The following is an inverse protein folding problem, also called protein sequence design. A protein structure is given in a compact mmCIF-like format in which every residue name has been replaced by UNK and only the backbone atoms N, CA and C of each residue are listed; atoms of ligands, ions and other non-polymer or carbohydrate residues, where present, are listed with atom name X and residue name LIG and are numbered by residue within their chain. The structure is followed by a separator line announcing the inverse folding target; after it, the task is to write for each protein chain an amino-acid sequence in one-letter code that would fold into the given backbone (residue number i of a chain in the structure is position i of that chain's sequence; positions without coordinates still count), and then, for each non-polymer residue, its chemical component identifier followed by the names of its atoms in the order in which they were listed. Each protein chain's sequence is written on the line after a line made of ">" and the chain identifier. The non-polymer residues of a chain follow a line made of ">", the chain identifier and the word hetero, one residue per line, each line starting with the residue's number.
data_IF_991311683022
#
_entry.id   IF_991311683022
#
_cell.length_a   1.000
_cell.length_b   1.000
_cell.length_c   1.000
_cell.angle_alpha   90.00
_cell.angle_beta   90.00
_cell.angle_gamma   90.00
#
_symmetry.space_group_name_H-M   'P 1'
#
loop_
_entity.id
_entity.type
_entity.pdbx_description
1 polymer ?
#
# COMPACT_ATOMS: atom_id res chain seq x y z
N UNK A 1 -202.79 -15.78 79.93
CA UNK A 1 -202.46 -14.07 80.52
C UNK A 1 -200.65 -14.14 80.46
N UNK A 2 -200.04 -13.31 79.63
CA UNK A 2 -198.63 -12.62 80.34
C UNK A 2 -197.75 -13.84 79.45
N UNK A 3 -197.04 -12.87 78.63
CA UNK A 3 -195.76 -13.85 77.92
C UNK A 3 -194.10 -12.97 78.87
N UNK A 4 -193.65 -13.91 78.40
CA UNK A 4 -192.15 -13.50 79.37
C UNK A 4 -191.13 -14.30 78.41
N UNK A 5 -190.48 -13.78 77.17
CA UNK A 5 -189.88 -13.85 76.24
C UNK A 5 -188.20 -13.83 77.30
N UNK A 6 -187.86 -14.57 76.86
CA UNK A 6 -186.57 -14.31 77.60
C UNK A 6 -184.94 -14.72 76.34
N UNK A 7 -184.32 -13.51 76.05
CA UNK A 7 -183.19 -14.08 75.22
C UNK A 7 -182.24 -14.59 75.51
N UNK A 8 -181.59 -15.43 75.23
CA UNK A 8 -180.75 -16.33 74.92
C UNK A 8 -179.68 -16.08 74.65
N UNK A 9 -178.37 -15.37 74.56
CA UNK A 9 -177.19 -14.74 74.36
C UNK A 9 -175.95 -15.65 74.02
N UNK A 10 -175.95 -16.52 72.87
CA UNK A 10 -175.24 -17.20 72.41
C UNK A 10 -173.53 -16.43 72.41
N UNK A 11 -173.18 -16.47 73.27
CA UNK A 11 -171.69 -16.17 73.08
C UNK A 11 -170.33 -17.31 72.66
N UNK A 12 -169.58 -17.28 71.89
CA UNK A 12 -169.02 -18.04 71.14
C UNK A 12 -167.69 -18.58 72.97
N UNK A 13 -167.68 -19.52 73.39
CA UNK A 13 -167.13 -20.30 74.76
C UNK A 13 -165.38 -19.49 74.88
N UNK A 14 -165.09 -19.11 76.01
CA UNK A 14 -164.17 -18.31 75.97
C UNK A 14 -162.67 -19.20 75.42
N UNK A 15 -162.75 -20.57 74.99
CA UNK A 15 -161.81 -21.52 74.79
C UNK A 15 -161.44 -21.30 73.23
N UNK A 16 -162.51 -20.90 72.64
CA UNK A 16 -162.94 -20.67 71.29
C UNK A 16 -162.47 -19.33 70.80
N UNK A 17 -162.51 -18.42 71.54
CA UNK A 17 -161.84 -16.92 71.63
C UNK A 17 -160.88 -16.88 71.59
N UNK A 18 -160.18 -17.55 72.77
CA UNK A 18 -158.66 -18.02 73.37
C UNK A 18 -158.00 -18.69 71.92
N UNK A 19 -158.31 -19.30 71.27
CA UNK A 19 -157.75 -20.38 69.91
C UNK A 19 -157.80 -19.54 68.81
N UNK A 20 -158.63 -18.54 68.33
CA UNK A 20 -158.57 -17.64 67.25
C UNK A 20 -157.26 -16.34 67.75
N UNK A 21 -157.56 -15.95 69.15
CA UNK A 21 -156.63 -15.19 69.62
C UNK A 21 -155.21 -15.74 69.49
N UNK A 22 -155.06 -17.16 69.72
CA UNK A 22 -153.70 -17.87 69.96
C UNK A 22 -153.44 -17.85 68.46
N UNK A 23 -154.40 -18.05 67.67
CA UNK A 23 -154.47 -18.83 65.72
C UNK A 23 -153.37 -16.92 65.51
N UNK A 24 -154.30 -16.09 65.73
CA UNK A 24 -153.70 -15.02 65.73
C UNK A 24 -152.05 -14.25 65.83
N UNK A 25 -151.98 -14.81 66.73
CA UNK A 25 -150.70 -14.71 67.79
C UNK A 25 -149.66 -15.74 67.40
N UNK A 26 -149.93 -17.54 66.84
CA UNK A 26 -149.04 -18.13 66.87
C UNK A 26 -147.97 -18.10 65.02
N UNK A 27 -148.08 -17.08 64.77
CA UNK A 27 -147.19 -16.12 63.52
C UNK A 27 -146.19 -16.62 63.74
N UNK A 28 -145.08 -17.30 63.31
CA UNK A 28 -143.74 -17.40 64.30
C UNK A 28 -142.64 -16.32 63.43
N UNK A 29 -142.98 -15.49 63.78
CA UNK A 29 -141.17 -14.73 63.45
C UNK A 29 -140.10 -14.90 63.61
N UNK A 30 -139.38 -15.10 62.23
CA UNK A 30 -137.61 -16.01 62.45
C UNK A 30 -136.90 -14.62 61.75
N UNK A 31 -135.96 -14.26 62.33
CA UNK A 31 -134.94 -13.01 61.95
C UNK A 31 -134.10 -13.81 61.33
N UNK A 32 -133.62 -13.38 60.59
CA UNK A 32 -132.38 -13.73 59.83
C UNK A 32 -131.09 -12.66 59.50
N UNK A 33 -130.17 -13.47 60.37
CA UNK A 33 -128.80 -12.97 60.48
C UNK A 33 -127.66 -12.70 60.00
N UNK A 34 -126.57 -11.90 59.36
CA UNK A 34 -125.44 -11.76 58.89
C UNK A 34 -124.53 -11.70 60.40
N UNK A 35 -123.27 -12.75 60.45
CA UNK A 35 -122.57 -12.65 61.85
C UNK A 35 -123.26 -11.56 62.58
N UNK A 36 -124.15 -12.29 63.28
CA UNK A 36 -124.80 -11.71 64.35
C UNK A 36 -125.81 -10.64 64.50
N UNK A 37 -125.84 -9.47 63.30
CA UNK A 37 -126.37 -8.79 63.02
C UNK A 37 -127.77 -9.13 62.16
N UNK A 38 -129.18 -8.60 63.00
CA UNK A 38 -130.11 -8.92 62.11
C UNK A 38 -130.42 -8.24 60.89
N UNK A 39 -130.76 -8.98 59.81
CA UNK A 39 -130.42 -8.60 58.21
C UNK A 39 -132.34 -8.28 58.36
N UNK A 40 -133.08 -8.87 58.32
CA UNK A 40 -134.76 -9.64 58.04
C UNK A 40 -135.18 -10.08 58.96
N UNK A 41 -136.63 -9.81 59.35
CA UNK A 41 -137.58 -10.27 60.15
C UNK A 41 -138.52 -10.65 59.42
N UNK A 42 -139.05 -11.95 59.16
CA UNK A 42 -139.84 -13.27 58.50
C UNK A 42 -141.21 -12.98 59.43
N UNK A 43 -142.22 -12.89 59.02
CA UNK A 43 -143.00 -12.61 59.47
C UNK A 43 -144.66 -13.01 58.04
N UNK A 44 -145.91 -12.61 58.64
CA UNK A 44 -147.23 -12.57 57.78
C UNK A 44 -147.04 -11.67 56.71
N UNK A 45 -146.43 -10.90 56.94
CA UNK A 45 -146.76 -9.70 55.96
C UNK A 45 -145.39 -9.57 54.72
N UNK A 46 -144.32 -10.10 55.68
CA UNK A 46 -143.32 -10.37 54.86
C UNK A 46 -142.67 -11.63 55.25
N UNK A 47 -142.97 -12.60 54.14
CA UNK A 47 -142.26 -14.49 54.73
C UNK A 47 -141.45 -14.48 53.25
N UNK A 48 -140.93 -13.46 52.27
CA UNK A 48 -139.71 -14.00 51.96
C UNK A 48 -138.40 -13.16 51.82
N UNK A 49 -137.64 -14.57 51.98
CA UNK A 49 -136.19 -14.60 52.80
C UNK A 49 -135.25 -14.21 51.16
N UNK A 50 -134.30 -13.11 50.79
CA UNK A 50 -133.82 -12.78 49.97
C UNK A 50 -132.44 -12.75 50.05
N UNK A 51 -131.90 -13.60 49.06
CA UNK A 51 -130.29 -14.26 49.10
C UNK A 51 -129.31 -13.49 48.17
N UNK A 52 -128.99 -12.45 48.18
CA UNK A 52 -128.19 -11.64 47.07
C UNK A 52 -126.68 -12.17 46.68
N UNK A 53 -126.19 -12.56 45.67
CA UNK A 53 -124.94 -13.28 45.08
C UNK A 53 -123.98 -11.44 45.25
N UNK A 54 -122.60 -12.09 45.61
CA UNK A 54 -121.41 -11.39 45.82
C UNK A 54 -120.69 -11.26 44.94
N UNK A 55 -119.73 -10.41 44.37
CA UNK A 55 -118.90 -10.18 43.18
C UNK A 55 -118.11 -12.09 42.40
N UNK A 56 -117.82 -12.38 43.90
CA UNK A 56 -116.90 -13.81 43.74
C UNK A 56 -118.10 -14.79 43.85
N UNK A 57 -119.44 -15.22 44.81
CA UNK A 57 -120.01 -16.07 45.17
C UNK A 57 -120.89 -16.01 44.34
N UNK A 58 -121.94 -16.98 43.85
CA UNK A 58 -122.99 -17.33 42.35
C UNK A 58 -123.36 -18.16 43.37
N UNK A 59 -125.02 -17.64 43.57
CA UNK A 59 -125.62 -18.58 44.25
C UNK A 59 -126.96 -19.09 42.91
N UNK A 60 -127.29 -20.08 43.10
CA UNK A 60 -127.92 -21.06 42.19
C UNK A 60 -129.27 -22.16 43.20
N UNK A 61 -130.45 -22.13 42.21
CA UNK A 61 -131.18 -23.45 42.95
C UNK A 61 -130.62 -24.80 42.87
N UNK A 62 -130.40 -26.02 43.62
CA UNK A 62 -130.24 -26.89 43.79
C UNK A 62 -131.26 -27.89 44.51
N UNK A 63 -132.31 -28.45 43.56
CA UNK A 63 -132.89 -29.41 44.55
C UNK A 63 -133.77 -28.78 45.32
N UNK A 64 -134.25 -28.05 45.70
CA UNK A 64 -135.12 -27.15 46.58
C UNK A 64 -134.24 -26.63 47.52
N UNK A 65 -133.03 -26.29 47.85
CA UNK A 65 -132.15 -25.89 48.43
C UNK A 65 -131.25 -24.79 47.48
N UNK A 66 -130.55 -23.69 48.39
CA UNK A 66 -129.61 -23.06 47.82
C UNK A 66 -127.69 -22.81 47.17
N UNK A 67 -127.76 -23.30 46.31
CA UNK A 67 -126.37 -24.00 46.63
C UNK A 67 -125.48 -22.87 46.35
N UNK A 68 -124.37 -22.36 47.19
CA UNK A 68 -123.65 -21.47 46.84
C UNK A 68 -121.94 -22.00 46.49
N UNK A 69 -121.70 -21.45 45.53
CA UNK A 69 -120.12 -21.74 44.72
C UNK A 69 -119.62 -20.70 44.19
N UNK A 70 -118.21 -20.63 44.21
CA UNK A 70 -117.34 -19.42 43.76
C UNK A 70 -117.91 -19.47 41.79
N UNK A 71 -117.94 -17.95 41.69
CA UNK A 71 -117.46 -17.77 40.13
C UNK A 71 -115.79 -19.01 39.60
N UNK A 72 -116.57 -19.19 38.34
CA UNK A 72 -115.16 -19.75 37.67
C UNK A 72 -114.37 -18.77 37.32
N UNK A 73 -114.33 -17.56 36.98
CA UNK A 73 -113.42 -16.44 36.76
C UNK A 73 -113.97 -15.52 37.62
N UNK A 74 -112.64 -15.52 38.94
CA UNK A 74 -112.60 -14.60 40.01
C UNK A 74 -112.07 -13.32 39.79
N UNK A 75 -112.23 -12.40 40.36
CA UNK A 75 -111.66 -11.29 40.28
C UNK A 75 -111.04 -10.70 41.63
N UNK A 76 -109.89 -10.53 41.95
CA UNK A 76 -109.56 -10.51 43.44
C UNK A 76 -108.70 -8.99 42.85
N UNK A 77 -108.53 -7.67 43.54
CA UNK A 77 -108.32 -6.54 43.87
C UNK A 77 -107.14 -7.31 44.69
N UNK A 78 -106.82 -7.47 45.44
CA UNK A 78 -105.81 -7.99 46.06
C UNK A 78 -106.08 -9.37 46.49
N UNK A 79 -104.69 -10.13 46.48
CA UNK A 79 -104.54 -12.02 47.24
C UNK A 79 -103.60 -11.42 48.61
N UNK A 80 -104.07 -11.41 49.71
CA UNK A 80 -103.37 -11.34 50.53
C UNK A 80 -103.00 -12.97 50.86
N UNK A 81 -102.07 -13.70 50.41
CA UNK A 81 -101.41 -15.20 50.58
C UNK A 81 -100.11 -15.62 50.74
N UNK A 82 -99.48 -16.47 51.74
CA UNK A 82 -98.22 -16.88 51.74
C UNK A 82 -97.72 -17.19 50.48
N UNK A 83 -98.33 -17.89 49.79
CA UNK A 83 -98.06 -18.38 48.35
C UNK A 83 -98.91 -18.41 47.21
N UNK A 84 -98.83 -17.90 45.94
CA UNK A 84 -99.25 -18.48 44.64
C UNK A 84 -98.94 -19.42 43.86
N UNK A 85 -99.71 -20.86 43.57
CA UNK A 85 -98.69 -21.74 43.40
C UNK A 85 -99.92 -22.17 41.77
N UNK A 86 -99.53 -22.52 40.65
CA UNK A 86 -100.36 -23.05 39.80
C UNK A 86 -100.12 -24.55 39.72
N UNK A 87 -100.37 -25.16 40.14
CA UNK A 87 -100.61 -27.01 39.66
C UNK A 87 -99.67 -26.86 38.83
N UNK A 88 -98.85 -27.51 38.72
CA UNK A 88 -97.88 -28.24 37.58
C UNK A 88 -96.89 -26.82 36.47
N UNK A 89 -97.34 -25.18 37.11
CA UNK A 89 -96.92 -24.07 36.33
C UNK A 89 -95.89 -22.85 37.40
N UNK A 90 -95.60 -22.05 37.35
CA UNK A 90 -95.02 -21.21 38.16
C UNK A 90 -95.44 -21.39 39.49
N UNK A 91 -94.61 -21.09 40.56
CA UNK A 91 -95.43 -20.75 42.11
C UNK A 91 -94.26 -19.18 42.11
N UNK A 92 -95.47 -18.25 42.84
CA UNK A 92 -94.81 -17.31 43.85
C UNK A 92 -94.78 -17.12 45.29
N UNK A 93 -93.33 -16.95 45.85
CA UNK A 93 -93.30 -17.19 47.09
C UNK A 93 -92.83 -15.66 47.93
N UNK A 94 -92.68 -15.81 49.71
CA UNK A 94 -92.12 -14.72 49.83
C UNK A 94 -90.24 -15.14 49.76
N UNK A 95 -89.89 -16.46 48.93
CA UNK A 95 -88.68 -16.26 48.52
C UNK A 95 -88.61 -16.25 47.66
N UNK A 96 -89.44 -15.62 46.62
CA UNK A 96 -89.09 -14.95 45.13
C UNK A 96 -90.18 -15.52 44.42
N UNK A 97 -89.94 -16.25 42.79
CA UNK A 97 -90.67 -16.56 41.65
C UNK A 97 -89.89 -18.34 41.36
N UNK A 98 -90.32 -19.11 41.62
CA UNK A 98 -89.59 -20.32 40.43
C UNK A 98 -90.67 -20.95 39.74
N UNK A 99 -90.02 -20.94 38.29
CA UNK A 99 -90.75 -21.15 36.66
C UNK A 99 -91.28 -22.51 36.45
N UNK A 100 -90.76 -23.74 37.84
CA UNK A 100 -90.97 -25.11 37.26
C UNK A 100 -90.09 -25.19 35.97
N UNK A 101 -88.86 -24.65 36.01
CA UNK A 101 -87.94 -25.43 34.95
C UNK A 101 -88.90 -25.24 33.36
N UNK A 102 -89.37 -23.59 33.73
CA UNK A 102 -90.33 -23.11 32.26
C UNK A 102 -89.36 -21.98 31.89
N UNK A 103 -89.54 -21.38 30.67
CA UNK A 103 -88.61 -20.05 29.95
C UNK A 103 -89.89 -19.32 30.33
N UNK A 104 -89.14 -17.81 30.91
CA UNK A 104 -89.72 -16.44 30.87
C UNK A 104 -89.70 -15.73 29.36
N UNK A 105 -90.88 -15.78 28.74
CA UNK A 105 -90.75 -15.09 27.71
C UNK A 105 -91.16 -13.87 27.55
N UNK A 106 -90.80 -12.66 26.90
CA UNK A 106 -91.13 -11.52 26.23
C UNK A 106 -90.49 -10.90 27.88
N UNK A 107 -88.94 -10.50 27.88
CA UNK A 107 -88.28 -10.39 28.99
C UNK A 107 -87.56 -9.28 28.04
N UNK A 108 -87.92 -7.81 28.30
CA UNK A 108 -87.26 -6.67 27.83
C UNK A 108 -85.52 -6.68 28.70
N UNK A 109 -84.72 -5.95 28.16
CA UNK A 109 -83.39 -6.04 28.31
C UNK A 109 -83.79 -5.48 29.76
N UNK A 110 -82.70 -6.22 30.39
CA UNK A 110 -82.36 -5.34 31.59
C UNK A 110 -81.64 -4.15 31.63
N UNK A 111 -81.96 -3.10 32.18
CA UNK A 111 -81.11 -1.87 32.52
C UNK A 111 -80.66 -1.61 33.30
N UNK A 112 -81.00 -1.95 34.70
CA UNK A 112 -80.42 -2.00 35.72
C UNK A 112 -79.51 -3.31 36.28
N UNK A 113 -78.84 -2.92 37.42
CA UNK A 113 -78.09 -3.95 37.83
C UNK A 113 -78.84 -5.11 38.73
N UNK A 114 -79.72 -5.05 39.26
CA UNK A 114 -80.53 -6.20 39.92
C UNK A 114 -81.93 -6.62 38.56
N UNK A 115 -81.71 -6.28 37.24
CA UNK A 115 -83.23 -6.66 36.66
C UNK A 115 -82.69 -8.27 35.58
N UNK A 116 -83.25 -9.07 35.17
CA UNK A 116 -83.01 -10.01 34.72
C UNK A 116 -82.66 -10.17 33.38
N UNK A 117 -81.64 -10.88 32.71
CA UNK A 117 -81.10 -10.68 31.32
C UNK A 117 -81.58 -11.29 30.73
N UNK A 118 -82.08 -11.24 29.32
CA UNK A 118 -82.38 -11.98 28.30
C UNK A 118 -81.40 -12.99 27.21
N UNK A 119 -81.47 -13.48 26.58
CA UNK A 119 -80.75 -14.37 25.96
C UNK A 119 -79.82 -13.56 24.59
N UNK A 120 -80.55 -12.41 24.04
CA UNK A 120 -79.95 -11.80 23.31
C UNK A 120 -78.76 -10.47 24.06
N UNK A 121 -78.85 -10.08 25.35
CA UNK A 121 -77.88 -9.49 25.99
C UNK A 121 -77.14 -10.41 26.46
N UNK A 122 -77.03 -11.92 26.64
CA UNK A 122 -75.96 -12.46 26.59
C UNK A 122 -75.10 -12.82 25.39
N UNK A 123 -76.05 -13.06 24.53
CA UNK A 123 -75.40 -13.30 22.79
C UNK A 123 -74.29 -12.34 22.70
N UNK A 124 -75.10 -10.69 22.88
CA UNK A 124 -74.51 -9.92 22.36
C UNK A 124 -73.13 -9.72 23.22
N UNK A 125 -72.90 -9.76 24.80
CA UNK A 125 -71.70 -9.62 25.18
C UNK A 125 -71.21 -10.78 25.12
N UNK A 126 -71.24 -11.78 24.91
CA UNK A 126 -70.28 -12.89 24.15
C UNK A 126 -69.48 -12.44 22.74
N UNK A 127 -70.23 -12.51 22.02
CA UNK A 127 -70.12 -11.60 20.37
C UNK A 127 -68.74 -9.99 20.75
N UNK A 128 -69.05 -9.38 21.69
CA UNK A 128 -68.25 -8.29 22.12
C UNK A 128 -66.88 -8.82 23.04
N UNK A 129 -66.82 -9.87 23.43
CA UNK A 129 -65.69 -10.28 24.41
C UNK A 129 -64.62 -11.12 23.60
N UNK A 130 -64.94 -11.15 21.69
CA UNK A 130 -63.94 -11.75 20.96
C UNK A 130 -63.12 -10.61 20.75
N UNK A 131 -61.46 -10.78 20.81
CA UNK A 131 -60.63 -10.23 20.85
C UNK A 131 -60.40 -10.77 18.81
N UNK A 132 -59.67 -9.16 17.80
CA UNK A 132 -59.03 -9.55 16.31
C UNK A 132 -57.75 -9.52 16.79
N UNK A 133 -57.06 -9.64 15.67
CA UNK A 133 -55.35 -9.98 15.64
C UNK A 133 -55.33 -9.52 14.16
N UNK A 134 -55.06 -8.40 13.82
CA UNK A 134 -54.53 -8.15 12.40
C UNK A 134 -53.24 -8.48 12.17
N UNK A 135 -52.86 -8.95 11.41
CA UNK A 135 -50.86 -8.45 10.53
C UNK A 135 -50.30 -7.55 10.78
N UNK A 136 -49.72 -6.97 11.36
CA UNK A 136 -49.07 -6.21 11.39
C UNK A 136 -48.13 -5.92 9.50
N UNK A 137 -47.05 -4.66 9.95
CA UNK A 137 -45.78 -4.63 8.48
C UNK A 137 -45.11 -6.22 9.43
N UNK A 138 -44.08 -6.79 7.98
CA UNK A 138 -43.35 -7.93 8.66
C UNK A 138 -43.55 -9.01 9.14
N UNK A 139 -44.69 -9.18 9.04
CA UNK A 139 -45.65 -10.67 9.87
C UNK A 139 -45.88 -11.08 8.19
N UNK A 140 -45.38 -13.15 8.02
CA UNK A 140 -45.66 -13.05 6.89
C UNK A 140 -47.00 -14.04 7.22
N UNK A 141 -47.21 -14.38 8.79
CA UNK A 141 -48.91 -15.12 8.89
C UNK A 141 -49.19 -14.94 9.74
N UNK A 142 -50.46 -14.74 10.42
CA UNK A 142 -51.09 -14.95 11.42
C UNK A 142 -52.16 -16.12 11.42
N UNK A 143 -51.78 -17.10 12.09
CA UNK A 143 -52.66 -18.64 11.70
C UNK A 143 -53.13 -18.75 13.23
N UNK A 144 -54.56 -18.67 13.09
CA UNK A 144 -56.06 -19.17 13.95
C UNK A 144 -55.69 -20.97 14.08
N UNK A 145 -56.06 -20.99 15.27
CA UNK A 145 -56.67 -22.28 15.77
C UNK A 145 -57.52 -21.72 17.12
N UNK A 146 -58.25 -23.34 16.77
CA UNK A 146 -59.39 -23.28 18.15
C UNK A 146 -58.58 -24.36 19.02
N UNK A 147 -58.43 -23.89 20.66
CA UNK A 147 -58.20 -24.43 21.66
C UNK A 147 -58.94 -25.55 22.18
N UNK A 148 -59.00 -26.11 23.48
CA UNK A 148 -59.47 -27.38 23.62
C UNK A 148 -60.52 -26.63 24.32
N UNK A 149 -60.72 -25.51 25.07
CA UNK A 149 -61.76 -25.12 25.45
C UNK A 149 -62.77 -24.43 24.88
N UNK A 150 -62.61 -23.81 23.56
CA UNK A 150 -63.12 -23.59 22.53
C UNK A 150 -62.74 -21.83 22.56
N UNK A 151 -61.54 -21.26 22.73
CA UNK A 151 -61.11 -20.03 22.97
C UNK A 151 -60.20 -20.10 20.95
N UNK A 152 -59.77 -18.97 20.90
CA UNK A 152 -58.92 -18.42 19.76
C UNK A 152 -57.51 -18.54 19.85
N UNK A 153 -56.75 -19.13 19.55
CA UNK A 153 -55.39 -19.06 19.64
C UNK A 153 -54.62 -18.76 18.27
N UNK A 154 -53.88 -17.64 18.12
CA UNK A 154 -53.12 -16.88 17.10
C UNK A 154 -51.79 -16.91 17.44
N UNK A 155 -50.85 -17.51 16.18
CA UNK A 155 -49.74 -17.22 16.29
C UNK A 155 -49.31 -16.90 15.11
N UNK A 156 -48.23 -15.69 15.70
CA UNK A 156 -47.79 -14.54 14.61
C UNK A 156 -46.22 -14.91 14.27
N UNK A 157 -46.37 -15.23 12.90
CA UNK A 157 -45.14 -15.31 11.85
C UNK A 157 -44.37 -14.28 11.66
N UNK A 158 -43.54 -13.48 12.39
CA UNK A 158 -42.54 -12.30 11.66
C UNK A 158 -41.47 -12.78 11.09
N UNK A 159 -41.54 -12.49 9.63
CA UNK A 159 -40.42 -12.57 8.62
C UNK A 159 -40.78 -11.27 7.17
N UNK A 160 -40.09 -10.67 7.66
CA UNK A 160 -39.95 -9.25 7.07
C UNK A 160 -38.75 -8.44 7.25
N UNK A 161 -37.80 -8.79 7.68
CA UNK A 161 -36.35 -8.02 7.32
C UNK A 161 -35.66 -8.06 5.94
N UNK A 162 -35.23 -6.98 5.24
CA UNK A 162 -34.38 -7.00 3.82
C UNK A 162 -33.40 -6.12 4.11
N UNK A 163 -32.25 -7.11 4.03
CA UNK A 163 -30.76 -6.58 3.74
C UNK A 163 -30.47 -6.76 2.32
N UNK A 164 -30.17 -5.83 2.18
CA UNK A 164 -29.37 -5.68 0.61
C UNK A 164 -27.62 -5.17 0.97
N UNK A 165 -27.05 -6.11 -0.02
CA UNK A 165 -25.58 -5.32 -0.04
C UNK A 165 -25.01 -4.62 -1.24
N UNK A 166 -24.34 -3.40 -0.67
CA UNK A 166 -24.01 -2.22 -1.50
C UNK A 166 -22.46 -3.22 -2.29
N UNK A 167 -21.86 -2.08 -3.13
CA UNK A 167 -21.23 -2.37 -4.07
C UNK A 167 -19.50 -3.15 -3.22
N UNK A 168 -19.59 -3.91 -3.06
CA UNK A 168 -18.11 -4.55 -2.27
C UNK A 168 -18.47 -5.63 -1.06
N UNK A 169 -19.49 -6.16 -1.33
CA UNK A 169 -19.93 -7.01 0.14
C UNK A 169 -20.94 -7.70 -0.58
N UNK A 170 -21.13 -9.31 0.00
CA UNK A 170 -22.53 -9.85 -0.02
C UNK A 170 -23.18 -9.82 0.76
N UNK A 171 -24.39 -10.52 0.93
CA UNK A 171 -25.20 -10.45 1.73
C UNK A 171 -25.56 -11.58 1.39
N UNK A 172 -25.79 -12.73 2.59
CA UNK A 172 -26.28 -14.08 2.04
C UNK A 172 -27.11 -14.57 3.41
N UNK A 173 -28.15 -15.31 2.86
CA UNK A 173 -29.36 -15.40 3.97
C UNK A 173 -29.40 -17.01 4.46
N UNK A 174 -29.30 -17.22 5.58
CA UNK A 174 -29.92 -18.46 5.81
C UNK A 174 -31.06 -19.08 7.21
N UNK A 175 -31.65 -19.98 6.75
CA UNK A 175 -32.87 -19.81 7.55
C UNK A 175 -32.45 -20.66 9.18
N UNK A 176 -32.96 -20.12 10.03
CA UNK A 176 -31.90 -20.45 11.08
C UNK A 176 -33.15 -20.98 12.39
N UNK A 177 -34.48 -20.80 11.37
CA UNK A 177 -35.62 -21.54 12.11
C UNK A 177 -36.37 -20.52 13.30
N UNK A 178 -37.21 -21.23 13.36
CA UNK A 178 -38.04 -20.22 14.24
C UNK A 178 -38.68 -18.91 13.94
N UNK A 179 -38.88 -18.68 12.73
CA UNK A 179 -39.11 -17.43 11.75
C UNK A 179 -37.61 -16.65 11.89
N UNK A 180 -36.67 -17.30 12.33
CA UNK A 180 -35.47 -15.91 12.26
C UNK A 180 -34.61 -16.45 10.44
N UNK A 181 -34.39 -15.49 10.20
CA UNK A 181 -33.58 -15.30 8.95
C UNK A 181 -31.85 -14.51 9.44
N UNK A 182 -30.78 -15.24 9.34
CA UNK A 182 -29.48 -15.03 9.99
C UNK A 182 -29.10 -14.46 8.31
N UNK A 183 -28.71 -13.40 8.50
CA UNK A 183 -27.62 -12.57 7.46
C UNK A 183 -26.01 -12.60 7.15
N UNK A 184 -25.65 -13.42 6.81
CA UNK A 184 -23.97 -12.93 6.73
C UNK A 184 -23.58 -12.20 5.75
N UNK A 185 -23.10 -11.06 6.44
CA UNK A 185 -22.73 -9.71 5.62
C UNK A 185 -20.76 -9.86 5.74
N UNK A 186 -20.38 -10.27 4.37
CA UNK A 186 -18.84 -10.43 4.11
C UNK A 186 -18.49 -9.58 2.90
N UNK A 187 -17.16 -9.01 2.85
CA UNK A 187 -16.98 -8.65 1.41
C UNK A 187 -16.50 -9.51 0.68
N UNK A 188 -16.99 -9.13 -0.71
CA UNK A 188 -17.22 -9.60 -2.00
C UNK A 188 -15.97 -10.44 -2.44
N UNK A 189 -15.98 -11.15 -3.03
CA UNK A 189 -14.63 -12.04 -3.62
C UNK A 189 -13.57 -10.73 -4.51
N UNK A 190 -14.51 -10.07 -4.93
CA UNK A 190 -13.64 -8.83 -6.09
C UNK A 190 -12.65 -7.79 -4.86
N UNK A 191 -13.23 -7.43 -3.83
CA UNK A 191 -13.00 -6.80 -2.86
C UNK A 191 -12.18 -7.44 -2.33
N UNK A 192 -11.74 -8.51 -2.10
CA UNK A 192 -11.29 -9.38 -0.79
C UNK A 192 -9.64 -9.62 -2.49
N UNK A 193 -9.86 -9.84 -3.28
CA UNK A 193 -8.96 -9.96 -4.79
C UNK A 193 -7.99 -8.56 -4.80
N UNK A 194 -9.13 -7.64 -4.68
CA UNK A 194 -8.15 -6.44 -4.93
C UNK A 194 -7.47 -6.13 -3.45
N UNK A 195 -8.17 -6.10 -2.31
CA UNK A 195 -6.89 -6.28 -1.29
C UNK A 195 -6.09 -7.12 -1.09
N UNK A 196 -5.97 -8.24 -1.78
CA UNK A 196 -4.65 -8.99 -1.42
C UNK A 196 -3.64 -8.79 -2.70
N UNK A 197 -4.36 -8.08 -4.20
CA UNK A 197 -3.41 -7.73 -5.12
C UNK A 197 -2.37 -5.94 -4.46
N UNK A 198 -3.63 -5.30 -3.82
CA UNK A 198 -3.07 -4.18 -3.00
C UNK A 198 -2.08 -4.30 -2.27
N UNK A 199 -2.25 -5.45 -1.31
CA UNK A 199 -1.00 -6.02 -0.50
C UNK A 199 0.29 -6.44 -1.00
N UNK A 200 -0.11 -7.33 -2.19
CA UNK A 200 1.33 -7.47 -3.29
C UNK A 200 1.55 -6.55 -4.25
N UNK A 201 1.36 -5.52 -4.71
CA UNK A 201 1.25 -4.09 -5.25
C UNK A 201 2.56 -3.41 -5.32
N UNK A 202 3.57 -3.94 -4.25
CA UNK A 202 4.76 -3.78 -4.24
C UNK A 202 5.61 -4.75 -5.09
N UNK A 203 5.71 -4.68 -6.55
CA UNK A 203 6.23 -4.63 -7.92
C UNK A 203 7.29 -5.00 -7.94
N UNK A 204 7.97 -6.21 -7.65
CA UNK A 204 9.53 -7.13 -7.52
C UNK A 204 10.11 -6.15 -8.68
N UNK A 205 11.17 -6.05 -8.29
CA UNK A 205 12.13 -5.12 -9.30
C UNK A 205 13.51 -5.97 -8.95
N UNK A 206 13.88 -6.76 -10.20
CA UNK A 206 15.02 -8.05 -10.28
C UNK A 206 16.12 -6.87 -10.88
N UNK A 207 16.98 -6.28 -10.11
CA UNK A 207 18.67 -6.05 -11.06
C UNK A 207 19.44 -6.89 -11.01
N UNK A 208 20.16 -6.67 -12.01
CA UNK A 208 20.98 -7.81 -13.01
C UNK A 208 22.40 -6.92 -13.36
N UNK A 209 23.21 -7.44 -13.32
CA UNK A 209 24.65 -7.54 -14.05
C UNK A 209 24.45 -8.42 -15.31
N UNK A 210 25.02 -8.03 -16.48
CA UNK A 210 25.14 -8.80 -17.05
C UNK A 210 24.77 -10.46 -17.26
N UNK A 211 22.90 -10.41 -16.84
CA UNK A 211 22.63 -10.64 -17.32
C UNK A 211 21.96 -12.24 -15.55
N UNK A 212 23.36 -11.61 -14.73
CA UNK A 212 22.92 -12.38 -13.12
C UNK A 212 22.10 -11.97 -12.49
N UNK A 213 21.47 -11.94 -11.63
CA UNK A 213 20.63 -11.52 -10.78
C UNK A 213 21.39 -11.14 -9.60
N UNK A 214 21.12 -9.56 -9.13
CA UNK A 214 22.09 -9.23 -8.30
C UNK A 214 21.25 -8.58 -6.95
N UNK A 215 19.96 -8.09 -7.21
CA UNK A 215 18.85 -7.92 -6.51
C UNK A 215 18.03 -7.50 -6.43
N UNK A 216 16.95 -8.38 -5.94
CA UNK A 216 15.78 -7.99 -6.11
C UNK A 216 15.29 -7.38 -5.04
N UNK A 217 14.46 -5.58 -5.41
CA UNK A 217 13.84 -5.22 -4.72
C UNK A 217 12.56 -5.36 -4.28
N UNK A 218 11.47 -5.68 -3.34
CA UNK A 218 10.61 -6.09 -3.35
C UNK A 218 10.03 -5.15 -1.85
N UNK A 219 9.05 -5.26 -1.32
CA UNK A 219 8.37 -4.90 -0.31
C UNK A 219 8.77 -5.03 1.16
N UNK A 220 9.65 -6.08 1.19
CA UNK A 220 10.86 -6.52 2.71
C UNK A 220 12.19 -5.47 2.33
N UNK A 221 12.43 -5.65 1.48
CA UNK A 221 14.06 -4.73 0.81
C UNK A 221 13.50 -4.19 0.06
N UNK A 222 12.87 -3.22 -0.18
CA UNK A 222 13.28 -1.62 -1.55
C UNK A 222 14.53 -0.78 -1.08
N UNK A 223 15.58 -1.29 -0.59
CA UNK A 223 16.72 -0.06 -0.58
C UNK A 223 17.60 -0.30 -1.70
N UNK A 224 17.71 0.19 -3.19
CA UNK A 224 18.81 -0.28 -3.87
C UNK A 224 19.79 0.43 -3.54
N UNK A 225 21.34 -0.47 -3.30
CA UNK A 225 22.30 0.29 -3.12
C UNK A 225 22.94 0.12 -4.24
N UNK A 226 23.55 2.00 -4.40
CA UNK A 226 24.44 1.79 -5.56
C UNK A 226 26.20 2.04 -4.73
N UNK A 227 27.15 1.35 -4.90
CA UNK A 227 28.26 1.02 -4.61
C UNK A 227 29.21 1.86 -5.15
N UNK A 228 30.19 2.98 -5.07
CA UNK A 228 31.25 3.96 -6.01
C UNK A 228 32.50 2.52 -6.04
N UNK A 229 32.70 2.37 -6.98
CA UNK A 229 34.37 1.85 -7.00
C UNK A 229 35.23 2.66 -7.16
N UNK A 230 36.72 1.92 -7.69
CA UNK A 230 37.61 2.77 -7.51
C UNK A 230 38.05 3.73 -8.58
N UNK A 231 37.20 4.05 -9.67
CA UNK A 231 37.42 4.82 -10.38
C UNK A 231 35.84 5.78 -11.03
N UNK A 232 35.05 5.16 -10.25
CA UNK A 232 33.51 5.34 -10.27
C UNK A 232 33.20 6.18 -9.05
N UNK A 233 32.48 7.24 -9.38
CA UNK A 233 32.10 8.49 -8.10
C UNK A 233 30.44 8.12 -8.53
N UNK A 234 29.55 8.04 -7.26
CA UNK A 234 28.27 8.15 -7.19
C UNK A 234 27.99 9.62 -6.64
N UNK A 235 26.97 10.52 -6.71
CA UNK A 235 26.21 11.28 -6.57
C UNK A 235 25.14 11.39 -6.89
N UNK A 236 24.36 12.54 -5.53
CA UNK A 236 22.39 13.08 -6.50
C UNK A 236 22.84 14.10 -7.27
N UNK A 237 21.93 13.68 -8.40
CA UNK A 237 21.32 14.91 -9.19
C UNK A 237 19.75 15.48 -9.35
N UNK A 238 19.35 16.13 -8.51
CA UNK A 238 18.00 16.39 -8.53
C UNK A 238 17.06 14.74 -8.96
N UNK A 239 17.55 14.16 -7.46
CA UNK A 239 17.05 12.77 -7.05
C UNK A 239 17.52 11.61 -8.38
N UNK A 240 18.18 11.91 -9.60
CA UNK A 240 19.03 10.70 -10.37
C UNK A 240 20.16 10.77 -9.34
N UNK A 241 20.47 9.72 -9.64
CA UNK A 241 21.75 8.90 -9.42
C UNK A 241 22.72 9.30 -10.56
N UNK A 242 23.73 10.48 -10.38
CA UNK A 242 24.80 10.53 -11.15
C UNK A 242 26.15 9.97 -11.21
N UNK A 243 26.50 9.18 -12.31
CA UNK A 243 27.79 8.56 -12.06
C UNK A 243 28.44 9.30 -13.09
N UNK A 244 29.75 9.17 -12.71
CA UNK A 244 30.71 9.91 -13.29
C UNK A 244 31.67 9.28 -12.66
N UNK A 245 33.07 9.18 -13.43
CA UNK A 245 34.93 8.80 -13.37
C UNK A 245 34.72 10.19 -12.56
N UNK A 246 35.67 9.54 -11.35
CA UNK A 246 36.69 10.00 -10.37
C UNK A 246 37.62 11.25 -11.00
N UNK A 247 38.21 12.40 -10.69
CA UNK A 247 39.10 13.04 -11.28
C UNK A 247 40.55 12.88 -11.20
N UNK A 248 40.65 11.88 -10.60
CA UNK A 248 42.13 11.14 -10.17
C UNK A 248 41.76 9.88 -10.46
N UNK A 249 42.03 9.23 -11.98
CA UNK A 249 41.69 7.82 -11.91
C UNK A 249 42.91 7.03 -11.81
N UNK A 250 43.05 5.78 -11.26
CA UNK A 250 44.35 4.59 -11.40
C UNK A 250 43.92 3.61 -11.91
N UNK A 251 45.13 3.18 -12.79
CA UNK A 251 45.17 2.25 -13.54
C UNK A 251 46.03 1.28 -13.39
N UNK A 252 45.94 -0.49 -13.14
CA UNK A 252 47.21 -0.96 -12.65
C UNK A 252 47.75 -1.12 -14.58
N UNK A 253 46.86 -1.34 -15.84
CA UNK A 253 47.00 -1.65 -17.07
C UNK A 253 46.27 -0.72 -17.63
N UNK A 254 46.47 0.00 -19.00
CA UNK A 254 45.71 0.77 -20.25
C UNK A 254 45.81 -0.34 -21.08
N UNK A 255 45.06 -1.44 -21.78
CA UNK A 255 44.65 -1.59 -22.88
C UNK A 255 43.95 -0.94 -23.82
N UNK A 256 45.02 -0.16 -24.93
CA UNK A 256 44.20 0.55 -25.74
C UNK A 256 45.23 0.71 -27.08
N UNK A 257 44.73 0.84 -28.31
CA UNK A 257 45.09 0.85 -29.47
C UNK A 257 46.60 1.87 -29.27
N UNK A 258 45.53 3.24 -28.93
CA UNK A 258 46.33 4.30 -28.63
C UNK A 258 46.00 5.12 -27.12
N UNK A 259 47.08 5.94 -26.86
CA UNK A 259 46.83 6.29 -25.24
C UNK A 259 47.60 7.98 -25.98
N UNK A 260 46.41 9.01 -25.95
CA UNK A 260 46.71 10.51 -26.10
C UNK A 260 46.58 11.11 -25.07
N UNK A 261 47.53 12.05 -24.28
CA UNK A 261 47.25 13.20 -23.21
C UNK A 261 46.90 13.86 -24.11
N UNK A 262 45.60 14.53 -23.95
CA UNK A 262 45.11 15.99 -24.58
C UNK A 262 46.15 17.27 -24.30
N UNK A 263 47.37 17.81 -25.39
CA UNK A 263 48.31 18.67 -25.28
C UNK A 263 49.01 17.99 -24.74
N UNK A 264 50.00 16.74 -24.24
CA UNK A 264 50.93 16.01 -24.14
C UNK A 264 51.52 14.95 -25.29
N UNK A 265 52.33 14.19 -24.63
CA UNK A 265 52.56 12.69 -25.82
C UNK A 265 51.45 12.16 -25.75
N UNK A 266 51.72 11.33 -26.89
CA UNK A 266 50.86 9.99 -27.44
C UNK A 266 51.50 8.70 -27.85
N UNK A 267 51.22 7.71 -27.21
CA UNK A 267 51.61 5.89 -27.37
C UNK A 267 50.93 5.75 -27.98
N UNK A 268 51.16 5.38 -29.07
CA UNK A 268 50.16 4.86 -31.01
C UNK A 268 51.07 3.13 -30.52
N UNK A 269 50.70 2.22 -31.62
CA UNK A 269 51.59 1.02 -31.76
C UNK A 269 52.94 1.24 -32.90
N UNK A 270 52.94 2.62 -32.83
CA UNK A 270 54.41 3.37 -34.28
C UNK A 270 55.30 3.64 -33.25
N UNK A 271 55.45 3.73 -31.69
CA UNK A 271 55.58 3.93 -30.50
C UNK A 271 55.37 5.59 -30.12
N UNK A 272 56.41 6.26 -29.39
CA UNK A 272 56.46 7.60 -28.35
C UNK A 272 56.18 9.05 -29.78
N UNK A 273 55.03 9.85 -29.56
CA UNK A 273 55.46 11.06 -30.45
C UNK A 273 55.23 12.06 -29.43
N UNK A 274 55.75 13.03 -28.60
CA UNK A 274 56.10 13.95 -27.83
C UNK A 274 55.64 15.41 -28.04
N UNK A 275 54.24 15.68 -29.30
CA UNK A 275 53.80 16.53 -29.95
C UNK A 275 55.33 17.92 -30.26
N UNK A 276 56.16 17.42 -30.46
CA UNK A 276 57.24 18.76 -30.34
C UNK A 276 57.70 19.13 -29.12
N UNK A 277 57.69 18.83 -28.24
CA UNK A 277 57.86 18.83 -26.63
C UNK A 277 59.20 17.88 -26.34
N UNK A 278 59.77 18.56 -25.55
CA UNK A 278 61.13 18.22 -24.75
C UNK A 278 61.16 16.97 -24.05
N UNK A 279 61.18 15.91 -23.91
CA UNK A 279 61.72 14.70 -23.15
C UNK A 279 63.04 15.15 -21.96
N UNK A 280 62.07 16.02 -21.15
CA UNK A 280 62.72 16.27 -19.87
C UNK A 280 62.81 15.44 -18.80
N UNK A 281 64.21 15.37 -17.59
CA UNK A 281 64.87 14.20 -16.93
C UNK A 281 64.81 12.82 -17.75
N UNK A 282 65.57 12.78 -18.62
CA UNK A 282 65.93 11.63 -19.64
C UNK A 282 67.39 11.19 -18.81
N UNK A 283 67.32 10.50 -18.32
CA UNK A 283 68.99 9.88 -17.97
C UNK A 283 69.96 9.60 -18.95
N UNK A 284 71.38 9.41 -18.27
CA UNK A 284 72.32 9.00 -19.46
C UNK A 284 71.66 7.35 -20.44
N UNK A 285 71.66 6.86 -21.49
CA UNK A 285 71.26 5.78 -22.03
C UNK A 285 72.68 4.82 -21.96
N UNK A 286 72.64 3.94 -21.50
CA UNK A 286 73.46 2.96 -21.06
C UNK A 286 73.57 1.78 -22.41
N UNK A 287 72.83 1.20 -22.97
CA UNK A 287 72.48 0.51 -23.57
C UNK A 287 72.29 0.77 -24.98
N UNK A 288 72.59 0.05 -26.08
CA UNK A 288 72.75 0.25 -27.58
C UNK A 288 71.43 1.31 -27.87
N UNK A 289 70.48 0.87 -27.22
CA UNK A 289 69.03 1.13 -27.92
C UNK A 289 68.28 2.10 -26.92
N UNK A 290 68.97 2.77 -26.03
CA UNK A 290 68.45 3.14 -25.24
C UNK A 290 68.18 4.95 -25.46
N UNK A 291 67.56 5.82 -25.15
CA UNK A 291 67.52 7.14 -25.83
C UNK A 291 68.29 7.98 -25.05
N UNK A 292 69.28 8.74 -26.36
CA UNK A 292 70.41 9.94 -25.77
C UNK A 292 70.04 11.52 -24.93
N UNK A 293 70.40 11.74 -24.05
CA UNK A 293 70.25 12.95 -23.93
C UNK A 293 70.73 14.03 -24.44
N UNK A 294 70.95 15.44 -24.62
CA UNK A 294 71.85 16.37 -24.90
C UNK A 294 73.32 16.40 -24.33
N UNK A 295 73.47 15.98 -23.19
CA UNK A 295 74.53 15.81 -22.44
C UNK A 295 75.29 15.22 -22.88
N UNK A 296 74.56 13.92 -23.44
CA UNK A 296 75.95 12.87 -23.84
C UNK A 296 76.03 12.74 -25.11
N UNK A 297 75.44 13.56 -26.03
CA UNK A 297 75.32 14.06 -27.29
C UNK A 297 76.57 15.51 -27.80
N UNK A 298 76.67 15.90 -26.75
CA UNK A 298 77.42 17.23 -26.81
C UNK A 298 79.10 16.51 -25.99
N UNK A 299 78.90 15.52 -25.09
CA UNK A 299 79.87 15.21 -24.19
C UNK A 299 80.55 14.28 -25.61
N UNK A 300 79.67 13.09 -26.57
CA UNK A 300 80.21 12.17 -27.59
C UNK A 300 81.24 13.19 -28.91
N UNK A 301 79.99 14.94 -29.12
CA UNK A 301 80.51 15.48 -29.74
C UNK A 301 81.92 16.10 -29.78
N UNK A 302 82.30 16.18 -28.38
CA UNK A 302 83.04 17.26 -27.27
C UNK A 302 84.62 15.72 -27.53
N UNK A 303 83.88 15.13 -27.31
CA UNK A 303 85.25 13.54 -26.84
C UNK A 303 85.79 13.63 -29.16
N UNK A 304 84.98 13.54 -29.87
CA UNK A 304 85.31 13.43 -31.25
C UNK A 304 86.34 14.19 -31.48
N UNK A 305 86.55 16.03 -30.89
CA UNK A 305 87.43 16.67 -31.51
C UNK A 305 89.06 16.09 -31.52
N UNK A 306 89.68 16.19 -32.48
CA UNK A 306 91.24 16.17 -32.98
C UNK A 306 91.65 17.76 -32.58
N UNK A 307 93.14 17.02 -31.64
CA UNK A 307 93.89 18.09 -31.78
C UNK A 307 95.39 18.14 -32.27
N UNK A 308 95.70 19.11 -32.62
CA UNK A 308 97.09 19.18 -33.83
C UNK A 308 97.93 20.23 -33.26
N UNK A 309 99.16 19.38 -32.17
CA UNK A 309 99.96 19.97 -31.83
C UNK A 309 101.33 20.25 -32.88
N UNK A 310 101.49 21.77 -32.70
CA UNK A 310 102.64 21.85 -33.78
C UNK A 310 104.17 20.66 -32.94
N UNK A 311 104.86 20.11 -34.32
CA UNK A 311 106.05 19.54 -33.22
C UNK A 311 107.24 20.55 -33.67
N UNK A 312 108.40 20.13 -32.98
CA UNK A 312 109.76 21.33 -32.93
C UNK A 312 110.06 21.48 -34.19
N UNK A 313 109.60 20.91 -35.78
CA UNK A 313 110.23 21.45 -36.65
C UNK A 313 109.06 21.93 -37.81
N UNK A 314 108.01 22.46 -36.73
CA UNK A 314 106.73 22.73 -37.50
C UNK A 314 106.80 24.41 -37.09
N UNK A 315 106.71 25.45 -38.37
CA UNK A 315 106.48 26.70 -38.71
C UNK A 315 105.01 27.14 -38.01
N UNK A 316 104.27 26.67 -37.78
CA UNK A 316 102.85 26.62 -37.75
C UNK A 316 102.10 25.72 -38.09
N UNK A 317 101.01 25.97 -37.06
CA UNK A 317 100.05 24.61 -37.28
C UNK A 317 98.24 25.74 -37.69
N UNK A 318 97.63 25.88 -38.88
CA UNK A 318 96.80 27.07 -39.17
C UNK A 318 95.67 26.07 -39.19
N UNK A 319 94.89 26.58 -38.58
CA UNK A 319 93.25 25.97 -38.30
C UNK A 319 92.19 26.75 -39.25
N UNK A 320 91.65 26.04 -40.10
CA UNK A 320 89.85 26.96 -40.53
C UNK A 320 89.28 26.00 -40.61
N UNK A 321 87.98 26.74 -40.50
CA UNK A 321 86.80 25.90 -40.79
C UNK A 321 86.31 25.45 -41.89
N UNK A 322 86.15 24.24 -42.25
CA UNK A 322 85.83 23.76 -43.64
C UNK A 322 83.94 23.64 -43.98
N UNK A 323 83.54 23.17 -44.84
CA UNK A 323 82.27 23.65 -45.57
C UNK A 323 81.23 22.80 -44.59
N UNK A 324 81.57 21.66 -44.11
CA UNK A 324 80.44 21.27 -43.21
C UNK A 324 80.72 21.64 -41.71
N UNK A 325 81.75 22.57 -40.88
CA UNK A 325 81.92 22.75 -40.05
C UNK A 325 83.11 22.04 -39.09
N UNK A 326 83.84 21.31 -39.64
CA UNK A 326 84.79 20.42 -38.99
C UNK A 326 85.92 21.79 -39.55
N UNK A 327 87.09 21.47 -38.47
CA UNK A 327 88.08 22.26 -37.97
C UNK A 327 89.18 21.59 -39.50
N UNK A 328 90.08 22.36 -39.97
CA UNK A 328 91.13 21.59 -41.24
C UNK A 328 92.01 21.99 -40.54
N UNK A 329 93.10 21.86 -40.12
CA UNK A 329 94.32 21.45 -39.74
C UNK A 329 95.33 21.51 -40.89
N UNK A 330 96.18 22.73 -41.47
CA UNK A 330 97.63 22.89 -42.38
C UNK A 330 98.47 22.67 -41.48
N UNK A 331 99.43 21.77 -41.45
CA UNK A 331 100.83 21.87 -40.80
C UNK A 331 101.82 22.09 -41.88
N UNK A 332 102.25 23.55 -41.26
CA UNK A 332 103.22 24.27 -42.20
C UNK A 332 104.78 23.60 -41.73
N UNK A 333 105.58 22.66 -42.07
CA UNK A 333 106.94 22.29 -41.67
C UNK A 333 108.19 23.11 -41.88
N UNK A 334 109.04 23.73 -40.99
CA UNK A 334 109.87 24.40 -41.64
C UNK A 334 110.80 24.79 -40.49
N UNK A 335 111.80 23.72 -41.07
CA UNK A 335 113.43 23.22 -40.13
C UNK A 335 113.99 22.26 -40.58
N UNK A 336 114.73 22.38 -42.03
CA UNK A 336 116.11 21.43 -41.39
C UNK A 336 117.36 22.08 -40.94
N UNK A 337 117.85 22.53 -40.16
CA UNK A 337 119.26 22.55 -39.64
C UNK A 337 120.14 22.21 -40.33
N UNK A 338 120.86 22.91 -41.31
CA UNK A 338 122.21 22.26 -42.32
C UNK A 338 123.19 23.42 -41.86
N UNK A 339 124.25 23.08 -41.43
CA UNK A 339 125.28 23.47 -41.01
C UNK A 339 126.53 23.03 -42.21
N UNK A 340 127.95 24.10 -42.49
CA UNK A 340 128.96 23.72 -43.06
C UNK A 340 129.98 23.54 -42.23
N UNK A 341 130.56 22.71 -42.62
CA UNK A 341 131.94 22.86 -41.71
C UNK A 341 133.51 23.26 -42.47
N UNK A 342 134.48 23.44 -42.12
CA UNK A 342 135.44 24.29 -42.64
C UNK A 342 135.93 23.70 -44.18
N UNK A 343 136.04 24.41 -44.90
CA UNK A 343 136.35 24.12 -46.17
C UNK A 343 134.87 23.89 -47.10
N UNK A 344 133.87 23.94 -46.97
CA UNK A 344 132.33 24.14 -47.54
C UNK A 344 131.83 25.24 -47.18
N UNK A 345 130.92 25.94 -48.51
CA UNK A 345 129.94 26.66 -48.42
C UNK A 345 128.91 26.33 -48.45
N UNK A 346 127.44 27.05 -47.23
CA UNK A 346 126.09 26.32 -47.26
C UNK A 346 125.22 27.06 -47.43
N UNK A 347 124.65 27.70 -48.92
CA UNK A 347 123.47 28.25 -49.35
C UNK A 347 122.30 28.39 -49.20
N UNK A 348 121.38 28.71 -48.45
CA UNK A 348 119.92 28.68 -48.32
C UNK A 348 119.22 29.25 -49.20
N UNK A 349 118.50 28.51 -50.28
CA UNK A 349 117.15 29.26 -51.01
C UNK A 349 115.83 30.01 -49.87
N UNK A 350 115.47 31.16 -51.03
CA UNK A 350 114.27 30.86 -50.27
C UNK A 350 113.53 29.96 -50.10
N UNK A 351 112.17 29.71 -49.09
CA UNK A 351 110.99 28.57 -49.30
C UNK A 351 110.45 28.90 -50.58
N UNK A 352 110.17 27.59 -51.12
CA UNK A 352 108.76 27.42 -52.07
C UNK A 352 107.57 27.40 -51.61
N UNK A 353 106.63 27.39 -52.47
CA UNK A 353 105.13 27.50 -52.03
C UNK A 353 104.31 26.41 -51.53
N UNK A 354 105.48 25.55 -51.35
CA UNK A 354 105.49 24.43 -50.11
C UNK A 354 106.27 24.39 -48.83
N UNK A 355 106.41 25.58 -48.35
CA UNK A 355 107.83 25.46 -47.78
C UNK A 355 108.62 24.79 -47.30
N UNK A 356 109.62 24.51 -48.59
CA UNK A 356 110.16 23.80 -48.57
C UNK A 356 111.91 24.57 -48.89
N UNK A 357 112.92 24.44 -48.16
CA UNK A 357 113.95 25.29 -48.15
C UNK A 357 115.30 24.34 -48.83
N UNK A 358 115.30 24.56 -49.76
CA UNK A 358 116.56 24.06 -50.20
C UNK A 358 118.13 24.64 -50.21
N UNK A 359 119.03 23.37 -49.60
CA UNK A 359 120.28 24.04 -49.55
C UNK A 359 121.37 23.53 -50.55
N UNK A 360 121.97 24.61 -50.81
CA UNK A 360 123.07 24.58 -51.80
C UNK A 360 124.33 24.09 -50.96
N UNK A 361 125.65 22.74 -51.21
CA UNK A 361 126.85 22.76 -50.49
C UNK A 361 127.39 22.70 -51.87
N UNK A 362 128.87 23.54 -52.00
CA UNK A 362 129.91 23.45 -52.21
C UNK A 362 131.13 23.93 -51.81
N UNK A 363 132.51 23.40 -52.45
CA UNK A 363 133.47 23.84 -51.81
C UNK A 363 133.79 25.75 -51.89
N UNK A 364 134.25 25.50 -50.39
CA UNK A 364 134.60 27.30 -50.49
C UNK A 364 135.89 27.53 -51.43
N UNK A 365 135.98 28.84 -51.65
CA UNK A 365 136.63 29.31 -52.75
C UNK A 365 138.12 29.09 -52.09
N UNK A 366 138.65 29.17 -51.28
CA UNK A 366 139.64 28.87 -49.95
C UNK A 366 140.29 27.45 -50.09
N UNK A 367 139.68 26.68 -49.95
CA UNK A 367 139.59 24.77 -50.12
C UNK A 367 139.28 24.96 -52.42
N UNK A 368 138.92 25.58 -52.85
CA UNK A 368 139.19 25.49 -54.30
C UNK A 368 140.65 25.82 -54.46
N UNK A 369 140.73 27.05 -54.37
CA UNK A 369 142.00 27.83 -54.46
C UNK A 369 143.47 26.86 -54.17
N UNK A 370 143.21 26.32 -52.46
CA UNK A 370 144.28 25.50 -52.21
C UNK A 370 144.77 24.20 -53.51
N UNK A 371 143.75 23.96 -53.53
CA UNK A 371 143.70 22.72 -54.83
C UNK A 371 144.32 23.13 -55.48
N UNK A 372 144.27 24.29 -56.35
CA UNK A 372 144.56 24.98 -57.70
C UNK A 372 146.07 25.06 -57.20
N UNK A 373 146.75 25.39 -56.06
CA UNK A 373 148.11 26.32 -55.60
C UNK A 373 149.04 24.45 -55.33
N UNK A 374 148.21 23.51 -54.84
CA UNK A 374 148.99 22.27 -54.93
C UNK A 374 149.05 21.50 -56.04
N UNK A 375 148.59 22.03 -56.88
CA UNK A 375 148.62 21.50 -58.91
C UNK A 375 149.86 22.09 -59.29
N UNK A 376 150.37 23.34 -59.06
CA UNK A 376 151.41 23.94 -59.32
C UNK A 376 152.81 24.45 -58.80
N UNK A 377 152.67 23.70 -57.77
CA UNK A 377 153.94 23.50 -56.97
C UNK A 377 155.61 22.84 -56.70
N UNK A 378 155.51 22.10 -58.04
CA UNK A 378 156.30 20.72 -58.86
C UNK A 378 157.83 21.64 -59.11
N UNK A 379 158.51 21.40 -58.14
CA UNK A 379 160.43 22.32 -58.64
C UNK A 379 161.00 21.92 -59.47
N UNK A 380 161.39 22.71 -60.31
CA UNK A 380 162.69 22.43 -61.04
C UNK A 380 163.79 22.37 -60.65
N UNK A 381 165.03 21.46 -60.14
CA UNK A 381 166.50 21.43 -59.85
C UNK A 381 167.15 21.61 -60.41
N UNK A 382 168.03 23.04 -60.43
CA UNK A 382 169.06 22.61 -61.42
C UNK A 382 170.59 22.01 -60.74
N UNK A 383 171.65 21.21 -61.33
CA UNK A 383 173.11 20.89 -60.51
C UNK A 383 173.67 21.35 -61.52
N UNK A 384 174.79 22.15 -60.81
CA UNK A 384 175.83 22.59 -61.45
C UNK A 384 177.39 22.37 -61.04
N UNK A 385 178.57 22.15 -62.08
CA UNK A 385 179.71 22.12 -61.46
C UNK A 385 180.49 23.29 -61.93
N UNK A 386 181.27 23.77 -60.85
CA UNK A 386 182.23 24.99 -61.08
C UNK A 386 181.68 26.16 -62.44
N UNK A 387 180.33 26.35 -61.61
CA UNK A 387 179.75 27.32 -62.18
C UNK A 387 178.70 27.28 -63.95
N UNK A 388 178.94 26.09 -64.26
CA UNK A 388 178.67 25.30 -65.35
C UNK A 388 177.08 24.25 -64.93
N UNK A 389 175.60 24.88 -65.34
CA UNK A 389 174.81 23.91 -65.33
C UNK A 389 175.47 22.27 -65.81
N UNK A 390 175.26 21.41 -65.27
CA UNK A 390 175.59 19.77 -65.73
C UNK A 390 174.06 19.47 -65.88
N UNK A 391 173.49 19.20 -65.19
CA UNK A 391 172.21 18.48 -65.78
C UNK A 391 170.60 19.09 -64.49
N UNK A 392 169.74 19.48 -65.07
CA UNK A 392 168.49 19.97 -64.35
C UNK A 392 167.52 18.69 -64.16
N UNK A 393 167.05 18.59 -62.89
CA UNK A 393 166.23 17.57 -62.25
C UNK A 393 164.63 17.91 -62.08
N UNK A 394 163.49 17.41 -63.04
CA UNK A 394 162.47 17.68 -62.47
C UNK A 394 161.30 16.54 -62.84
N UNK A 395 160.20 16.54 -62.89
CA UNK A 395 158.93 15.16 -62.76
C UNK A 395 159.43 14.42 -63.40
N UNK A 396 160.11 14.50 -64.67
CA UNK A 396 160.36 13.62 -65.79
C UNK A 396 161.70 12.93 -65.63
N UNK A 397 162.70 13.80 -65.53
CA UNK A 397 164.13 12.64 -64.91
C UNK A 397 164.77 14.02 -63.59
N UNK A 398 165.01 12.51 -62.70
CA UNK A 398 165.10 12.53 -61.42
C UNK A 398 166.65 12.41 -60.68
N UNK A 399 167.45 11.81 -61.78
CA UNK A 399 168.77 10.73 -61.09
C UNK A 399 169.99 11.25 -61.68
N UNK A 400 170.56 11.84 -60.61
CA UNK A 400 171.96 12.34 -60.86
C UNK A 400 173.30 11.42 -60.28
N UNK A 401 174.21 11.43 -60.97
CA UNK A 401 175.58 10.60 -60.99
C UNK A 401 176.68 11.16 -61.10
N UNK A 402 177.85 10.97 -60.29
CA UNK A 402 179.15 11.78 -60.14
C UNK A 402 180.12 10.52 -60.81
N UNK A 403 181.52 10.67 -61.59
CA UNK A 403 182.81 9.82 -61.47
C UNK A 403 183.89 10.28 -61.29
N UNK A 404 184.29 9.81 -60.77
CA UNK A 404 185.63 10.14 -60.05
C UNK A 404 186.73 10.23 -60.82
N UNK A 405 188.03 11.59 -60.86
CA UNK A 405 188.77 11.49 -61.84
C UNK A 405 190.34 10.68 -61.26
N UNK A 406 191.32 10.21 -62.31
CA UNK A 406 192.72 9.42 -61.94
C UNK A 406 193.34 10.80 -61.50
N UNK A 407 194.50 10.50 -60.51
CA UNK A 407 195.39 11.27 -60.17
C UNK A 407 196.73 10.68 -60.41
#
# INVERSE_FOLDING_TARGET
>A
AGGNVTDYEVALNQETQDSLLLADSALQTVVTQIDGTEVKTLDQDDNVANFVTGDNIVLSDEAGGIKIATAEDVTFTSINSDSLAITGGPTLTGGGIDMNNTTISNLADGVNANDAVNLSQLEGAAAASKTEVEAGTNVASVNQTTGADGQDIYTVNADGASVSAGTGVTVTDTDAGGNVTDYEVALNQETQDSLLLADSALQSVVTQIDGTEVKTLDQDDNVANFVTGDNIVLSDEAGGIKIATAEDVTFTSVTSGSLAIIGGPTLTGGGIDMNNTTISNLADGVNANDAVNLSQLEGAAAASKTEVEAGTNVASVDQTTGADGQDIYTVNADGASVSAGTGVDVVAAAPDANNVTDYEVALNQETQDSLLLADSALQTVVTQIDGTEVKTLDQDDNVANFVTGDN
#
